data_IF_164807738886
#
_entry.id   IF_164807738886
#
_cell.length_a   1.000
_cell.length_b   1.000
_cell.length_c   1.000
_cell.angle_alpha   90.00
_cell.angle_beta   90.00
_cell.angle_gamma   90.00
#
_symmetry.space_group_name_H-M   'P 1'
#
loop_
_entity.id
_entity.type
_entity.pdbx_description
1 polymer ?
#
# COMPACT_ATOMS: atom_id res chain seq x y z
N UNK A 1 15.29 8.88 -20.36
CA UNK A 1 14.51 8.08 -18.64
C UNK A 1 13.20 7.24 -18.89
N UNK A 2 12.28 7.77 -20.40
CA UNK A 2 11.41 6.97 -20.09
C UNK A 2 11.56 5.32 -20.48
N UNK A 3 12.13 5.14 -20.75
CA UNK A 3 11.97 3.40 -21.37
C UNK A 3 12.55 2.36 -20.20
N UNK A 4 12.23 2.93 -18.86
CA UNK A 4 12.09 2.11 -17.57
C UNK A 4 10.52 1.70 -17.05
N UNK A 5 9.73 2.87 -17.34
CA UNK A 5 8.45 3.31 -16.44
C UNK A 5 7.11 2.34 -17.50
N UNK A 6 6.52 2.48 -16.67
CA UNK A 6 5.21 1.53 -17.89
C UNK A 6 4.59 2.33 -18.20
N UNK A 7 3.86 2.76 -19.10
CA UNK A 7 2.71 4.33 -19.75
C UNK A 7 1.88 4.54 -18.66
N UNK A 8 1.30 3.30 -18.42
CA UNK A 8 0.55 4.16 -16.48
C UNK A 8 1.12 5.13 -15.81
N UNK A 9 2.49 4.43 -15.39
CA UNK A 9 3.36 5.38 -14.32
C UNK A 9 4.11 6.76 -14.91
N UNK A 10 3.82 6.38 -16.34
CA UNK A 10 4.67 8.25 -16.97
C UNK A 10 3.26 9.25 -16.84
N UNK A 11 1.91 9.04 -16.98
CA UNK A 11 0.94 9.22 -16.85
C UNK A 11 0.91 10.33 -15.43
N UNK A 12 1.20 9.89 -14.32
CA UNK A 12 1.42 10.26 -13.12
C UNK A 12 2.77 11.18 -12.82
N UNK A 13 3.76 11.00 -13.64
CA UNK A 13 4.82 11.60 -12.93
C UNK A 13 4.58 13.05 -13.29
N UNK A 14 5.24 13.92 -12.40
CA UNK A 14 5.06 14.92 -12.52
C UNK A 14 6.53 15.98 -13.57
N UNK A 15 5.76 16.66 -14.90
CA UNK A 15 6.88 17.45 -15.58
C UNK A 15 7.58 18.39 -15.22
N UNK A 16 8.61 17.55 -14.55
CA UNK A 16 9.40 18.45 -14.25
C UNK A 16 10.29 19.19 -15.05
N UNK A 17 10.51 20.56 -15.61
CA UNK A 17 11.68 21.00 -16.67
C UNK A 17 12.86 20.18 -16.16
N UNK A 18 13.96 20.39 -17.34
CA UNK A 18 14.89 19.92 -17.05
C UNK A 18 15.73 20.95 -16.75
N UNK A 19 16.43 20.56 -15.24
CA UNK A 19 17.46 22.05 -15.16
C UNK A 19 18.30 21.88 -15.88
N UNK A 20 18.74 23.42 -16.19
CA UNK A 20 19.82 24.02 -16.91
C UNK A 20 21.47 23.51 -16.32
N UNK A 21 22.00 22.32 -16.41
CA UNK A 21 23.63 21.89 -16.32
C UNK A 21 23.45 20.70 -17.54
N UNK A 22 25.07 21.01 -17.25
CA UNK A 22 25.96 20.35 -18.35
C UNK A 22 25.65 18.38 -18.81
N UNK A 23 25.50 18.24 -17.51
CA UNK A 23 25.76 17.01 -16.64
C UNK A 23 25.33 16.50 -15.94
N UNK A 24 24.89 15.11 -14.73
CA UNK A 24 24.72 14.71 -13.77
C UNK A 24 25.15 13.13 -14.15
N UNK A 25 25.84 13.25 -13.30
CA UNK A 25 26.52 11.51 -13.10
C UNK A 25 26.89 11.25 -11.73
N UNK A 26 26.39 9.95 -11.16
CA UNK A 26 26.23 9.11 -9.56
C UNK A 26 25.07 9.72 -9.12
N UNK A 27 23.80 10.00 -9.72
CA UNK A 27 22.60 10.56 -9.03
C UNK A 27 22.07 9.52 -8.49
N UNK A 28 21.48 8.99 -7.84
CA UNK A 28 20.85 8.06 -6.71
C UNK A 28 19.09 8.49 -7.41
N UNK A 29 18.44 7.38 -7.18
CA UNK A 29 16.33 7.93 -7.65
C UNK A 29 16.48 8.99 -6.11
N UNK A 30 15.62 9.95 -6.93
CA UNK A 30 14.92 11.00 -5.72
C UNK A 30 13.85 10.68 -5.26
N UNK A 31 13.60 10.99 -4.32
CA UNK A 31 12.09 11.02 -3.76
C UNK A 31 11.41 12.58 -3.41
N UNK A 32 10.23 13.13 -4.24
CA UNK A 32 10.32 14.39 -3.72
C UNK A 32 9.03 14.19 -2.61
N UNK A 33 8.80 14.67 -1.44
CA UNK A 33 7.77 14.82 -0.64
C UNK A 33 7.41 16.53 -0.44
N UNK A 34 5.87 16.08 -0.69
CA UNK A 34 5.30 17.48 -1.00
C UNK A 34 4.22 17.35 0.18
N UNK A 35 3.76 18.68 0.85
CA UNK A 35 2.65 18.79 1.52
C UNK A 35 1.32 18.88 0.98
N UNK A 36 1.01 18.25 -0.13
CA UNK A 36 -0.03 18.18 -0.75
C UNK A 36 -0.74 17.23 0.47
N UNK A 37 -2.80 17.62 0.20
CA UNK A 37 -4.01 16.76 1.03
C UNK A 37 -3.13 15.33 0.28
N UNK A 38 -2.78 14.06 1.28
CA UNK A 38 -3.19 13.12 0.32
C UNK A 38 -4.40 12.64 -0.14
N UNK A 39 -4.49 12.49 -1.11
CA UNK A 39 -5.78 12.16 -2.03
C UNK A 39 -6.01 10.73 -1.95
N UNK A 40 -7.44 9.95 -2.24
CA UNK A 40 -7.58 8.79 -2.00
C UNK A 40 -9.12 8.53 -2.35
N UNK A 41 -9.44 6.54 -2.15
CA UNK A 41 -10.43 6.61 -2.05
C UNK A 41 -10.93 6.54 -0.81
N UNK A 42 -12.56 6.89 -0.54
CA UNK A 42 -12.78 6.64 0.93
C UNK A 42 -12.89 5.53 1.67
N UNK A 43 -12.01 4.46 1.18
CA UNK A 43 -12.12 3.42 1.64
C UNK A 43 -9.90 3.41 2.11
N UNK A 44 -9.57 4.17 1.72
CA UNK A 44 -7.93 4.28 1.90
C UNK A 44 -8.30 5.10 3.22
N UNK A 45 -6.99 4.22 4.10
CA UNK A 45 -6.90 4.70 5.79
C UNK A 45 -5.02 5.08 5.67
N UNK A 46 -4.77 5.79 7.13
CA UNK A 46 -3.55 5.70 7.06
C UNK A 46 -2.98 4.55 7.38
N UNK A 47 -3.06 3.46 7.46
CA UNK A 47 -2.85 2.22 7.73
C UNK A 47 -2.54 1.44 6.29
N UNK A 48 -2.91 2.31 5.23
CA UNK A 48 -2.68 2.03 3.71
C UNK A 48 -1.44 2.70 3.09
N UNK A 49 -1.90 3.82 3.41
CA UNK A 49 -0.68 5.16 3.15
C UNK A 49 0.67 4.80 3.64
N UNK A 50 0.29 4.17 4.67
CA UNK A 50 1.91 3.82 5.37
C UNK A 50 2.26 2.52 5.47
N UNK A 51 1.46 1.30 4.47
CA UNK A 51 1.34 0.08 4.52
C UNK A 51 2.02 -0.89 5.86
N UNK A 52 1.57 -0.08 6.89
CA UNK A 52 1.35 -0.45 8.50
C UNK A 52 0.42 -1.80 8.42
N UNK A 53 -0.99 -1.88 7.77
CA UNK A 53 -1.77 -3.18 7.49
C UNK A 53 -0.96 -3.90 7.39
N UNK A 54 -0.43 -4.07 6.22
CA UNK A 54 0.37 -5.26 5.61
C UNK A 54 1.21 -5.99 6.46
N UNK A 55 1.95 -5.11 7.54
CA UNK A 55 2.44 -5.87 8.72
C UNK A 55 1.41 -6.51 9.63
N UNK A 56 0.79 -5.20 10.35
CA UNK A 56 -0.26 -5.71 10.82
C UNK A 56 -1.06 -7.58 10.26
N UNK A 57 -1.57 -7.14 9.29
CA UNK A 57 -1.69 -8.60 8.93
C UNK A 57 -0.87 -9.93 8.62
N UNK A 58 0.35 -9.34 8.50
CA UNK A 58 1.45 -10.79 9.16
C UNK A 58 2.04 -10.92 10.41
N UNK A 59 1.41 -10.07 11.25
CA UNK A 59 1.10 -10.21 12.43
C UNK A 59 0.45 -11.32 13.38
N UNK A 60 -0.91 -10.68 12.78
CA UNK A 60 -2.17 -11.13 12.99
C UNK A 60 -2.17 -12.85 12.52
N UNK A 61 -1.74 -12.76 11.47
CA UNK A 61 -1.65 -14.31 10.65
C UNK A 61 -0.73 -15.53 11.67
N UNK A 62 0.08 -14.69 12.39
CA UNK A 62 1.28 -15.72 12.66
C UNK A 62 0.82 -15.87 14.39
N UNK A 63 0.13 -14.56 15.23
CA UNK A 63 0.41 -14.40 16.50
C UNK A 63 -1.51 -14.63 16.83
N UNK A 64 -2.34 -14.40 16.10
CA UNK A 64 -3.41 -14.30 16.09
C UNK A 64 -4.31 -15.01 16.63
N UNK A 65 -5.63 -15.32 17.06
CA UNK A 65 -6.08 -16.51 17.06
C UNK A 65 -7.77 -16.52 16.01
N UNK A 66 -7.72 -17.32 14.94
CA UNK A 66 -7.12 -18.67 14.84
C UNK A 66 -5.24 -18.40 14.64
N UNK A 67 -4.61 -19.39 14.59
CA UNK A 67 -3.22 -19.30 13.96
C UNK A 67 -3.33 -19.67 13.23
N UNK A 68 -1.98 -19.19 12.15
CA UNK A 68 -1.94 -20.02 10.81
C UNK A 68 -2.80 -19.75 9.77
N UNK A 69 -3.80 -18.86 9.77
CA UNK A 69 -4.67 -18.28 8.77
C UNK A 69 -3.65 -17.32 7.74
N UNK A 70 -3.80 -17.64 7.04
CA UNK A 70 -3.69 -16.55 5.07
C UNK A 70 -3.80 -15.06 5.80
N UNK A 71 -3.09 -14.40 5.13
CA UNK A 71 -2.76 -12.71 5.38
C UNK A 71 -3.77 -12.25 4.92
N UNK A 72 -4.19 -12.49 3.90
CA UNK A 72 -5.06 -12.11 3.16
C UNK A 72 -6.67 -11.58 3.71
N UNK A 73 -7.16 -12.91 4.95
CA UNK A 73 -8.24 -13.18 5.89
C UNK A 73 -8.61 -11.91 6.97
N UNK A 74 -6.89 -11.43 6.84
CA UNK A 74 -7.01 -9.97 7.89
C UNK A 74 -7.20 -8.31 6.98
N UNK A 75 -7.46 -8.88 5.79
CA UNK A 75 -7.64 -7.71 4.78
C UNK A 75 -9.11 -7.02 4.99
N UNK A 76 -9.27 -5.79 5.47
CA UNK A 76 -10.26 -5.25 5.20
C UNK A 76 -10.90 -5.40 3.72
N UNK A 77 -10.37 -5.52 2.98
CA UNK A 77 -10.87 -5.31 1.56
C UNK A 77 -11.47 -6.80 1.21
N UNK A 78 -11.20 -8.33 1.90
CA UNK A 78 -11.42 -9.33 1.26
C UNK A 78 -12.93 -9.18 2.41
N UNK A 79 -13.90 -9.53 1.45
CA UNK A 79 -15.57 -9.58 2.40
C UNK A 79 -15.54 -10.51 2.85
N UNK A 80 -14.78 -11.47 2.89
CA UNK A 80 -14.43 -13.13 4.15
C UNK A 80 -13.80 -12.69 5.00
N UNK A 81 -13.52 -11.81 5.48
CA UNK A 81 -12.15 -11.68 6.71
C UNK A 81 -13.16 -11.42 7.60
N UNK A 82 -14.54 -11.63 7.63
CA UNK A 82 -15.18 -11.82 9.48
C UNK A 82 -15.70 -12.70 9.09
N UNK A 83 -16.01 -13.80 8.33
CA UNK A 83 -16.68 -14.88 8.00
C UNK A 83 -16.02 -16.23 8.68
N UNK A 84 -14.42 -15.94 8.17
CA UNK A 84 -13.08 -17.06 9.06
C UNK A 84 -12.70 -16.71 10.26
N UNK A 85 -12.18 -15.61 10.81
CA UNK A 85 -11.51 -15.31 11.90
C UNK A 85 -12.34 -15.30 13.28
N UNK A 86 -13.79 -15.08 13.04
CA UNK A 86 -14.64 -15.41 14.38
C UNK A 86 -14.92 -16.97 14.69
N UNK A 87 -14.54 -17.23 16.33
CA UNK A 87 -15.18 -18.33 16.77
C UNK A 87 -16.71 -18.55 16.03
N UNK A 88 -16.36 -20.12 15.92
CA UNK A 88 -18.31 -20.77 15.58
C UNK A 88 -19.24 -20.28 16.12
N UNK A 89 -19.24 -20.01 18.06
CA UNK A 89 -20.23 -19.49 17.88
C UNK A 89 -20.69 -17.97 18.10
N UNK A 90 -20.14 -17.23 17.22
CA UNK A 90 -20.19 -15.94 16.58
C UNK A 90 -20.57 -16.25 15.30
N UNK A 91 -20.88 -16.77 14.34
CA UNK A 91 -21.62 -17.31 13.34
C UNK A 91 -23.04 -17.68 13.18
N UNK A 92 -24.06 -16.70 13.84
CA UNK A 92 -25.13 -16.81 13.78
C UNK A 92 -26.02 -15.68 13.89
N UNK A 93 -26.32 -15.11 12.75
CA UNK A 93 -27.69 -15.19 12.46
C UNK A 93 -27.97 -14.49 11.12
#
# INVERSE_FOLDING_TARGET
>A
MNQTYSTFIQNFLPKVDKPSVDSITNLNPAIIIDQKRIGGNARSTLGTITDINAFLRTIFSRIGLPSQVQRSMFSFNDPNWYVRIMPRHWKTN
#
